data_IF_766891491815
#
_entry.id   IF_766891491815
#
_cell.length_a   1.000
_cell.length_b   1.000
_cell.length_c   1.000
_cell.angle_alpha   90.00
_cell.angle_beta   90.00
_cell.angle_gamma   90.00
#
_symmetry.space_group_name_H-M   'P 1'
#
loop_
_entity.id
_entity.type
_entity.pdbx_description
1 polymer ?
#
# COMPACT_ATOMS: atom_id res chain seq x y z
N UNK A 1 21.27 9.27 -36.88
CA UNK A 1 21.51 8.88 -36.29
C UNK A 1 20.83 9.20 -34.96
N UNK A 2 19.72 8.80 -34.80
CA UNK A 2 18.99 9.61 -33.35
C UNK A 2 19.02 8.68 -32.06
N UNK A 3 19.16 9.49 -30.77
CA UNK A 3 19.15 9.71 -29.63
C UNK A 3 17.33 9.68 -29.53
N UNK A 4 16.08 9.07 -28.87
CA UNK A 4 15.05 9.48 -28.08
C UNK A 4 15.24 10.59 -27.04
N UNK A 5 15.23 11.82 -26.96
CA UNK A 5 14.78 12.40 -26.27
C UNK A 5 13.55 12.00 -25.43
N UNK A 6 12.64 11.69 -24.21
CA UNK A 6 11.53 11.69 -23.48
C UNK A 6 11.21 13.22 -23.32
N UNK A 7 10.24 13.58 -23.75
CA UNK A 7 9.46 14.68 -23.62
C UNK A 7 8.21 14.26 -22.93
N UNK A 8 8.08 15.32 -21.87
CA UNK A 8 7.06 15.18 -20.66
C UNK A 8 6.01 15.82 -21.83
N UNK A 9 4.73 14.70 -22.17
CA UNK A 9 3.60 15.68 -22.97
C UNK A 9 2.79 16.09 -22.28
N UNK A 10 2.89 17.70 -22.47
CA UNK A 10 1.64 18.52 -22.26
C UNK A 10 0.58 18.46 -22.99
N UNK A 11 -0.41 18.30 -22.36
CA UNK A 11 -1.86 17.83 -23.25
C UNK A 11 -2.08 19.46 -24.24
N UNK A 12 -1.59 19.27 -25.57
CA UNK A 12 -2.28 20.29 -26.09
C UNK A 12 -3.77 19.50 -26.63
N UNK A 13 -4.75 20.48 -26.53
CA UNK A 13 -6.13 20.46 -26.71
C UNK A 13 -6.43 20.87 -28.66
N UNK A 14 -6.78 19.94 -29.75
CA UNK A 14 -6.67 20.28 -31.16
C UNK A 14 -8.15 20.20 -31.36
N UNK A 15 -8.58 21.11 -32.25
CA UNK A 15 -9.99 21.31 -32.34
C UNK A 15 -10.22 20.13 -33.62
N UNK A 16 -11.75 19.99 -33.57
CA UNK A 16 -12.36 18.88 -34.48
C UNK A 16 -12.40 20.11 -35.82
N UNK A 17 -12.76 18.56 -37.22
CA UNK A 17 -13.06 19.04 -38.52
C UNK A 17 -11.69 18.78 -39.56
N UNK A 18 -11.85 18.13 -40.82
CA UNK A 18 -13.34 17.84 -41.29
C UNK A 18 -13.13 16.36 -42.22
N UNK A 19 -13.99 15.54 -42.78
CA UNK A 19 -14.04 14.77 -43.04
C UNK A 19 -13.85 15.08 -45.07
N UNK A 20 -12.76 14.48 -45.82
CA UNK A 20 -12.77 14.37 -47.70
C UNK A 20 -13.24 12.84 -47.99
N UNK A 21 -14.21 12.58 -48.94
CA UNK A 21 -14.76 11.65 -49.81
C UNK A 21 -14.10 11.51 -50.80
N UNK A 22 -13.34 10.80 -51.91
CA UNK A 22 -13.00 10.30 -53.07
C UNK A 22 -12.70 8.62 -52.38
N UNK A 23 -13.17 7.70 -53.30
CA UNK A 23 -13.82 7.83 -54.91
C UNK A 23 -13.06 6.88 -55.78
N UNK A 24 -13.25 5.99 -56.20
CA UNK A 24 -12.12 4.99 -56.92
C UNK A 24 -12.20 3.70 -56.97
N UNK A 25 -13.23 2.83 -57.56
CA UNK A 25 -13.92 1.62 -58.03
C UNK A 25 -12.30 1.06 -58.80
N UNK A 26 -12.45 -0.44 -58.16
CA UNK A 26 -11.85 -1.36 -59.29
C UNK A 26 -12.00 -2.40 -58.62
N UNK A 27 -13.23 -3.07 -59.69
CA UNK A 27 -13.65 -4.83 -59.55
C UNK A 27 -12.91 -5.44 -59.78
N UNK A 28 -12.35 -6.91 -59.28
CA UNK A 28 -11.97 -8.12 -59.75
C UNK A 28 -12.48 -8.97 -59.00
N UNK A 29 -13.68 -9.68 -59.81
CA UNK A 29 -14.24 -11.28 -59.37
C UNK A 29 -13.38 -12.23 -59.93
N UNK A 30 -12.63 -12.83 -58.78
CA UNK A 30 -12.59 -14.65 -58.79
C UNK A 30 -13.49 -15.25 -58.46
N UNK A 31 -14.01 -16.30 -58.87
CA UNK A 31 -15.21 -17.32 -57.69
C UNK A 31 -14.55 -18.28 -57.38
N UNK A 32 -14.40 -19.03 -56.67
CA UNK A 32 -15.09 -20.82 -55.97
C UNK A 32 -14.04 -21.44 -56.49
N UNK A 33 -13.67 -21.81 -54.34
CA UNK A 33 -13.24 -23.05 -54.30
C UNK A 33 -12.85 -22.99 -53.01
N UNK A 34 -13.03 -23.75 -51.80
CA UNK A 34 -12.23 -24.69 -50.64
C UNK A 34 -12.59 -24.07 -49.43
N UNK A 35 -13.65 -25.20 -48.74
CA UNK A 35 -13.74 -24.67 -47.68
C UNK A 35 -12.49 -25.85 -46.79
N UNK A 36 -11.87 -24.91 -46.08
CA UNK A 36 -10.88 -25.60 -45.04
C UNK A 36 -11.15 -24.38 -43.97
N UNK A 37 -12.28 -24.63 -43.27
CA UNK A 37 -12.57 -24.53 -41.99
C UNK A 37 -11.04 -24.30 -40.95
N UNK A 38 -10.19 -23.30 -41.41
CA UNK A 38 -9.38 -23.40 -40.38
C UNK A 38 -9.62 -23.21 -39.06
N UNK A 39 -9.32 -23.79 -37.59
CA UNK A 39 -9.35 -23.99 -36.37
C UNK A 39 -8.25 -22.95 -36.48
N UNK A 40 -8.31 -22.18 -36.29
CA UNK A 40 -7.48 -21.14 -35.62
C UNK A 40 -8.06 -21.20 -34.55
N UNK A 41 -7.52 -21.67 -33.74
CA UNK A 41 -7.82 -21.64 -32.30
C UNK A 41 -6.90 -20.10 -31.86
N UNK A 42 -7.60 -19.39 -32.00
CA UNK A 42 -7.35 -18.09 -31.69
C UNK A 42 -7.13 -18.43 -30.53
N UNK A 43 -5.20 -18.61 -29.97
CA UNK A 43 -4.96 -18.70 -28.68
C UNK A 43 -5.03 -16.71 -28.13
N UNK A 44 -6.45 -16.60 -27.79
CA UNK A 44 -6.72 -15.61 -27.14
C UNK A 44 -5.32 -15.53 -25.75
N UNK A 45 -4.42 -14.90 -25.59
CA UNK A 45 -3.46 -14.59 -25.06
C UNK A 45 -4.30 -13.65 -24.12
N UNK A 46 -5.55 -13.94 -23.23
CA UNK A 46 -6.06 -12.75 -22.99
C UNK A 46 -4.87 -12.35 -21.55
N UNK A 47 -5.04 -10.92 -21.53
CA UNK A 47 -3.88 -9.94 -20.91
C UNK A 47 -4.23 -10.42 -19.67
N UNK A 48 -3.79 -10.09 -18.50
CA UNK A 48 -3.54 -10.28 -17.07
C UNK A 48 -5.53 -9.12 -17.03
N UNK A 49 -6.19 -9.77 -16.26
CA UNK A 49 -7.33 -9.19 -15.58
C UNK A 49 -6.79 -8.29 -14.18
N UNK A 50 -6.03 -7.13 -14.49
CA UNK A 50 -5.69 -6.33 -13.83
C UNK A 50 -6.36 -5.53 -12.57
N UNK A 51 -8.61 -5.83 -12.95
CA UNK A 51 -9.41 -5.27 -12.34
C UNK A 51 -9.92 -6.24 -11.11
N UNK A 52 -9.49 -7.88 -11.31
CA UNK A 52 -9.35 -8.71 -10.71
C UNK A 52 -8.43 -8.83 -9.72
N UNK A 53 -7.52 -8.68 -10.14
CA UNK A 53 -6.02 -8.73 -9.38
C UNK A 53 -5.41 -7.72 -8.29
N UNK A 54 -6.41 -6.63 -8.67
CA UNK A 54 -6.59 -5.27 -7.48
C UNK A 54 -7.77 -5.90 -6.51
N UNK A 55 -8.55 -6.15 -7.12
CA UNK A 55 -9.99 -6.64 -5.90
C UNK A 55 -9.26 -7.40 -5.17
N UNK A 56 -8.79 -8.68 -5.45
CA UNK A 56 -7.94 -10.08 -4.60
C UNK A 56 -7.09 -9.11 -4.10
N UNK A 57 -6.15 -8.45 -4.28
CA UNK A 57 -5.37 -7.48 -2.99
C UNK A 57 -5.64 -6.68 -2.35
N UNK A 58 -6.76 -5.97 -2.79
CA UNK A 58 -7.71 -4.78 -1.59
C UNK A 58 -8.05 -5.83 -0.77
N UNK A 59 -8.78 -7.55 -1.01
CA UNK A 59 -9.16 -8.56 0.19
C UNK A 59 -8.48 -9.05 0.95
N UNK A 60 -6.73 -9.03 0.30
CA UNK A 60 -5.74 -9.12 1.41
C UNK A 60 -5.71 -8.40 1.96
N UNK A 61 -5.85 -6.91 2.32
CA UNK A 61 -5.14 -6.05 2.66
C UNK A 61 -6.59 -5.70 3.98
N UNK A 62 -7.77 -6.15 3.95
CA UNK A 62 -8.56 -6.81 4.78
C UNK A 62 -9.04 -7.51 5.44
N UNK A 63 -8.06 -8.68 4.97
CA UNK A 63 -7.72 -9.91 5.93
C UNK A 63 -7.29 -9.93 7.43
N UNK A 64 -8.02 -9.53 8.41
CA UNK A 64 -8.00 -9.68 9.89
C UNK A 64 -6.97 -11.03 10.22
N UNK A 65 -6.74 -12.01 9.47
CA UNK A 65 -6.27 -13.44 9.76
C UNK A 65 -4.74 -13.38 8.71
N UNK A 66 -4.89 -12.72 8.13
CA UNK A 66 -3.48 -12.44 7.13
C UNK A 66 -2.41 -12.18 8.24
N UNK A 67 -1.46 -13.43 8.65
CA UNK A 67 -0.75 -13.15 9.37
C UNK A 67 0.66 -12.39 9.03
N UNK A 68 0.97 -11.22 9.83
CA UNK A 68 1.86 -10.43 9.52
C UNK A 68 2.93 -10.42 10.26
N UNK A 69 3.90 -11.62 10.12
CA UNK A 69 5.15 -12.22 10.93
C UNK A 69 5.56 -10.56 10.88
N UNK A 70 5.76 -9.64 11.24
CA UNK A 70 6.69 -8.19 11.70
C UNK A 70 5.87 -8.43 12.90
N UNK A 71 5.28 -9.06 13.88
CA UNK A 71 5.45 -8.97 14.91
C UNK A 71 6.74 -9.09 15.76
N UNK A 72 7.04 -7.63 16.41
CA UNK A 72 8.03 -8.58 17.52
C UNK A 72 7.59 -9.08 18.98
N UNK A 73 8.73 -10.20 18.72
CA UNK A 73 7.84 -11.12 20.05
C UNK A 73 7.70 -10.60 21.53
N UNK A 74 8.42 -9.28 21.49
CA UNK A 74 8.32 -8.66 23.01
C UNK A 74 6.82 -7.81 23.45
N UNK A 75 5.93 -7.78 22.61
CA UNK A 75 5.19 -6.86 22.58
C UNK A 75 3.82 -7.72 23.04
N UNK A 76 3.68 -9.02 23.32
CA UNK A 76 3.05 -10.17 22.98
C UNK A 76 1.39 -10.03 22.70
N UNK A 77 1.11 -9.08 22.00
CA UNK A 77 0.35 -8.52 20.91
C UNK A 77 0.36 -9.39 19.81
N UNK A 78 -0.24 -10.96 19.49
CA UNK A 78 -0.71 -11.14 18.27
C UNK A 78 -2.06 -10.29 18.11
N UNK A 79 -1.49 -9.41 16.79
CA UNK A 79 -2.50 -8.66 16.45
C UNK A 79 -2.16 -6.94 16.62
N UNK A 80 -0.63 -6.78 16.91
CA UNK A 80 -0.77 -5.25 17.62
C UNK A 80 0.02 -4.63 16.47
N UNK A 81 0.01 -3.96 15.29
CA UNK A 81 0.55 -3.48 14.83
C UNK A 81 1.98 -3.56 13.57
N UNK A 82 1.09 -5.31 12.88
CA UNK A 82 1.65 -5.24 11.40
C UNK A 82 0.63 -5.44 10.78
N UNK A 83 0.23 -4.51 9.71
CA UNK A 83 -0.63 -4.61 8.34
C UNK A 83 0.11 -4.53 7.40
N UNK A 84 -0.83 -5.69 6.45
CA UNK A 84 -0.07 -6.07 5.50
C UNK A 84 -0.17 -5.31 4.33
N UNK A 85 -1.54 -4.02 4.60
CA UNK A 85 -1.00 -2.83 3.15
C UNK A 85 0.30 -2.03 2.98
N UNK A 86 0.78 -1.65 4.69
CA UNK A 86 2.03 -0.28 4.47
C UNK A 86 3.15 -1.77 4.57
N UNK A 87 3.18 -2.84 4.41
CA UNK A 87 4.49 -3.51 3.85
C UNK A 87 4.45 -3.63 2.96
N UNK A 88 3.46 -4.12 1.62
CA UNK A 88 3.23 -3.94 0.30
C UNK A 88 3.62 -2.45 -0.51
N UNK A 89 3.66 -1.32 0.68
CA UNK A 89 4.35 -0.23 -0.09
C UNK A 89 5.49 0.00 0.45
N UNK A 90 5.98 -0.47 1.27
CA UNK A 90 7.34 -0.91 1.13
C UNK A 90 8.06 -1.36 0.11
N UNK A 91 7.23 -3.07 0.03
CA UNK A 91 8.10 -3.73 -0.47
C UNK A 91 8.11 -3.17 -2.53
N UNK A 92 6.85 -1.79 -2.72
CA UNK A 92 6.81 -1.51 -3.95
C UNK A 92 8.16 -0.22 -3.74
N UNK A 93 8.31 0.32 -2.74
CA UNK A 93 9.34 1.40 -2.86
C UNK A 93 10.91 0.84 -3.05
N UNK A 94 10.84 -0.30 -2.49
CA UNK A 94 12.15 -0.69 -2.19
C UNK A 94 12.27 -1.95 -3.19
N UNK A 95 11.69 -1.88 -4.18
CA UNK A 95 11.86 -2.87 -5.47
C UNK A 95 12.01 -1.64 -6.92
N UNK A 96 11.21 -0.02 -5.88
CA UNK A 96 11.78 1.33 -6.91
C UNK A 96 12.90 1.89 -6.47
N UNK A 97 12.99 1.46 -5.71
CA UNK A 97 13.98 1.97 -4.58
C UNK A 97 15.82 1.83 -5.12
N UNK A 98 15.93 1.22 -5.97
CA UNK A 98 17.20 0.73 -6.50
C UNK A 98 17.64 1.07 -7.58
N UNK A 99 17.04 2.44 -8.25
CA UNK A 99 16.79 3.27 -9.52
C UNK A 99 17.83 3.85 -9.44
N UNK A 100 18.41 4.54 -10.34
CA UNK A 100 19.28 5.37 -10.80
C UNK A 100 19.21 6.30 -12.12
N UNK A 101 19.13 6.93 -11.83
CA UNK A 101 18.86 8.20 -12.92
C UNK A 101 19.88 8.33 -13.94
N UNK A 102 21.13 8.22 -13.55
CA UNK A 102 22.76 8.76 -14.38
C UNK A 102 22.69 7.67 -15.02
N UNK A 103 22.34 6.04 -14.84
CA UNK A 103 22.57 5.07 -16.39
C UNK A 103 21.74 4.22 -15.94
N UNK A 104 20.31 3.91 -15.73
CA UNK A 104 19.19 3.38 -15.73
C UNK A 104 18.89 2.39 -15.33
N UNK A 105 20.14 2.21 -14.19
CA UNK A 105 20.04 0.56 -13.85
C UNK A 105 19.24 0.68 -12.39
N UNK A 106 18.55 -0.45 -11.84
CA UNK A 106 17.74 -1.02 -10.78
C UNK A 106 16.07 -0.89 -11.46
N UNK A 107 15.68 -0.41 -10.38
CA UNK A 107 14.02 0.00 -10.18
C UNK A 107 13.02 -1.41 -10.31
N UNK A 108 12.16 -1.49 -10.87
CA UNK A 108 11.49 -2.17 -10.45
C UNK A 108 11.00 -3.61 -11.91
N UNK A 109 11.80 -3.01 -13.07
CA UNK A 109 11.84 -3.80 -14.18
C UNK A 109 12.33 -5.26 -13.73
N UNK A 110 11.95 -6.75 -14.76
CA UNK A 110 12.35 -7.37 -14.22
C UNK A 110 11.73 -7.98 -12.39
N UNK A 111 11.29 -7.34 -11.70
CA UNK A 111 10.83 -7.98 -10.03
C UNK A 111 12.15 -8.36 -9.35
N UNK A 112 13.51 -8.18 -9.49
CA UNK A 112 14.81 -8.43 -9.16
C UNK A 112 14.38 -8.66 -7.63
N UNK A 113 14.06 -7.75 -6.84
CA UNK A 113 13.88 -7.88 -5.41
C UNK A 113 13.53 -9.13 -5.27
N UNK A 114 13.02 -9.77 -5.49
CA UNK A 114 12.57 -11.51 -4.95
C UNK A 114 13.71 -12.70 -5.33
N UNK A 115 14.85 -12.18 -5.54
CA UNK A 115 16.05 -13.19 -5.85
C UNK A 115 17.13 -12.48 -5.26
N UNK A 116 17.82 -13.49 -4.73
CA UNK A 116 19.71 -13.39 -4.05
C UNK A 116 20.38 -12.95 -5.36
N UNK A 117 21.17 -11.73 -4.89
CA UNK A 117 21.49 -11.43 -3.29
C UNK A 117 20.35 -10.25 -3.29
N UNK A 118 19.13 -9.52 -3.67
CA UNK A 118 18.88 -8.40 -3.26
C UNK A 118 17.54 -8.53 -2.29
N UNK A 119 17.21 -9.76 -2.19
CA UNK A 119 16.00 -10.13 -1.21
C UNK A 119 16.72 -10.32 0.29
N UNK A 120 17.92 -10.02 -0.16
CA UNK A 120 18.87 -10.56 1.69
C UNK A 120 19.45 -9.31 1.65
N UNK A 121 19.69 -7.73 1.13
CA UNK A 121 19.94 -6.89 1.17
C UNK A 121 20.13 -5.77 2.52
N UNK A 122 20.26 -5.43 3.54
CA UNK A 122 20.07 -5.18 4.42
C UNK A 122 18.72 -4.15 4.78
N UNK A 123 18.50 -3.64 3.29
CA UNK A 123 17.23 -2.55 3.64
C UNK A 123 16.09 -3.08 3.46
N UNK A 124 16.32 -4.79 2.53
CA UNK A 124 15.31 -5.34 2.65
C UNK A 124 14.71 -6.20 3.08
N UNK A 125 15.29 -6.34 4.69
CA UNK A 125 14.92 -7.62 6.08
C UNK A 125 13.16 -7.41 5.90
N UNK A 126 13.09 -8.49 5.81
CA UNK A 126 12.01 -9.28 6.02
C UNK A 126 10.60 -9.01 4.64
N UNK A 127 11.11 -8.58 3.77
CA UNK A 127 10.17 -8.42 2.65
C UNK A 127 9.75 -10.05 1.75
N UNK A 128 10.39 -10.93 2.52
CA UNK A 128 10.13 -12.20 1.77
C UNK A 128 8.58 -12.76 2.25
N UNK A 129 8.67 -11.96 3.59
CA UNK A 129 6.90 -12.16 3.85
C UNK A 129 6.04 -11.63 2.91
N UNK A 130 6.36 -10.43 2.53
CA UNK A 130 5.55 -9.59 1.51
C UNK A 130 5.41 -10.45 0.20
N UNK A 131 6.31 -11.02 0.12
CA UNK A 131 6.11 -11.77 -1.36
C UNK A 131 5.64 -13.09 -1.10
N UNK A 132 5.95 -13.71 -0.11
CA UNK A 132 5.27 -14.94 0.06
C UNK A 132 3.50 -14.86 -0.10
N UNK A 133 3.11 -13.66 0.90
CA UNK A 133 1.67 -13.19 0.79
C UNK A 133 0.94 -12.77 -0.45
N UNK A 134 1.88 -12.42 -1.42
CA UNK A 134 1.82 -12.12 -2.80
C UNK A 134 1.82 -13.66 -3.67
N UNK A 135 2.16 -14.54 -2.90
CA UNK A 135 2.51 -16.28 -3.88
C UNK A 135 1.16 -16.60 -4.78
N UNK A 136 -0.42 -16.57 -3.46
CA UNK A 136 -1.72 -16.99 -4.16
C UNK A 136 -2.41 -16.07 -5.06
N UNK A 137 -1.95 -15.19 -5.08
CA UNK A 137 -2.31 -13.78 -5.77
C UNK A 137 -1.73 -14.29 -7.35
N UNK A 138 -0.23 -14.52 -7.21
CA UNK A 138 0.26 -14.69 -8.50
C UNK A 138 0.27 -16.11 -9.20
N UNK A 139 -0.13 -17.50 -8.28
CA UNK A 139 -1.05 -18.07 -8.76
C UNK A 139 -2.19 -18.46 -9.48
N UNK A 140 -2.89 -17.65 -8.84
CA UNK A 140 -4.49 -17.50 -9.67
C UNK A 140 -3.80 -16.54 -10.97
N UNK A 141 -3.07 -15.81 -10.89
CA UNK A 141 -2.87 -14.93 -11.81
C UNK A 141 -1.22 -15.29 -12.71
N UNK A 142 -1.27 -16.44 -13.60
CA UNK A 142 0.33 -16.44 -13.67
C UNK A 142 0.91 -15.70 -15.21
N UNK A 143 -0.03 -14.97 -15.51
CA UNK A 143 0.21 -14.21 -16.86
C UNK A 143 0.59 -12.67 -16.54
N UNK A 144 0.22 -12.42 -14.89
CA UNK A 144 0.72 -11.01 -14.05
C UNK A 144 2.75 -11.16 -14.06
N UNK A 145 3.29 -10.15 -14.30
CA UNK A 145 4.67 -10.32 -14.21
C UNK A 145 4.53 -10.00 -12.73
N UNK A 146 5.82 -10.80 -11.93
CA UNK A 146 6.18 -10.69 -10.31
C UNK A 146 6.61 -8.57 -10.51
N UNK A 147 7.00 -8.33 -11.51
CA UNK A 147 7.13 -7.11 -11.26
C UNK A 147 6.25 -5.70 -11.80
N UNK A 148 5.07 -6.13 -12.01
CA UNK A 148 4.03 -5.44 -12.24
C UNK A 148 3.11 -6.02 -10.75
N UNK A 149 3.36 -7.20 -10.79
CA UNK A 149 2.37 -6.79 -9.17
C UNK A 149 2.68 -6.71 -8.09
N UNK A 150 3.52 -6.55 -7.85
CA UNK A 150 4.84 -5.78 -6.45
C UNK A 150 4.20 -4.48 -6.98
N UNK A 151 4.41 -3.71 -7.73
CA UNK A 151 3.87 -2.33 -7.97
C UNK A 151 2.48 -1.85 -8.08
N UNK A 152 1.77 -2.76 -8.77
CA UNK A 152 0.18 -2.90 -7.87
C UNK A 152 -0.14 -2.80 -6.91
N UNK A 153 0.87 -3.65 -6.41
CA UNK A 153 0.25 -4.43 -4.79
C UNK A 153 1.02 -2.79 -3.67
N UNK A 154 1.62 -2.39 -4.09
CA UNK A 154 2.35 -0.77 -3.50
C UNK A 154 1.11 0.37 -3.84
N UNK A 155 0.93 0.37 -4.78
CA UNK A 155 -0.73 1.26 -5.57
C UNK A 155 -1.77 0.81 -5.03
N UNK A 156 -2.47 -0.28 -4.91
CA UNK A 156 -3.60 -0.52 -4.25
C UNK A 156 -3.49 -0.49 -2.96
N UNK A 157 -2.28 -0.52 -1.97
CA UNK A 157 -2.14 -0.97 -0.77
C UNK A 157 -2.57 0.55 -0.03
N UNK A 158 -2.16 1.73 -0.73
CA UNK A 158 -2.16 3.19 -0.53
C UNK A 158 -3.72 3.85 -0.70
N UNK A 159 -4.37 3.05 -1.81
CA UNK A 159 -5.86 3.53 -2.38
C UNK A 159 -6.65 2.50 -1.06
N UNK A 160 -6.30 1.45 -0.81
CA UNK A 160 -7.10 0.89 0.55
C UNK A 160 -6.96 1.24 1.66
N UNK A 161 -6.05 2.21 2.13
CA UNK A 161 -5.54 2.97 3.70
C UNK A 161 -6.30 4.08 3.35
N UNK A 162 -6.84 4.32 2.21
CA UNK A 162 -8.13 5.92 2.48
C UNK A 162 -7.20 7.08 1.25
N UNK A 163 -5.88 6.15 0.85
CA UNK A 163 -5.10 7.48 -0.01
C UNK A 163 -5.30 7.85 -1.39
N UNK A 164 -4.78 8.44 -2.01
CA UNK A 164 -5.30 8.87 -3.56
C UNK A 164 -5.22 7.67 -4.18
N UNK A 165 -6.14 7.50 -5.51
CA UNK A 165 -5.94 6.92 -6.37
C UNK A 165 -4.53 6.86 -7.25
N UNK A 166 -3.69 5.76 -7.36
CA UNK A 166 -2.59 5.73 -7.86
C UNK A 166 -2.85 5.04 -9.10
N UNK A 167 -2.45 5.99 -10.28
CA UNK A 167 -2.05 5.24 -12.29
C UNK A 167 -1.49 3.97 -11.78
N UNK A 168 -1.77 3.15 -11.86
CA UNK A 168 -1.07 2.06 -12.49
C UNK A 168 -0.86 1.79 -14.02
N UNK A 169 0.35 1.68 -14.75
CA UNK A 169 0.67 0.99 -15.81
C UNK A 169 1.23 -0.12 -15.62
N UNK A 170 0.53 -1.46 -16.53
CA UNK A 170 1.16 -2.49 -16.80
C UNK A 170 2.19 -2.59 -17.70
N UNK A 171 3.36 -3.33 -18.18
CA UNK A 171 4.02 -3.88 -19.20
C UNK A 171 5.28 -4.27 -18.63
N UNK A 172 5.57 -4.39 -17.41
CA UNK A 172 6.84 -4.70 -16.48
C UNK A 172 7.05 -6.16 -17.11
N UNK A 173 8.25 -6.81 -17.58
CA UNK A 173 8.27 -7.82 -17.86
C UNK A 173 9.47 -8.58 -16.24
N UNK A 174 9.41 -9.93 -16.47
CA UNK A 174 9.62 -11.00 -15.11
C UNK A 174 11.49 -11.25 -15.64
N UNK A 175 12.46 -10.93 -14.36
CA UNK A 175 13.84 -11.01 -15.44
C UNK A 175 13.62 -12.69 -15.06
N UNK A 176 14.51 -13.58 -15.57
CA UNK A 176 14.46 -15.06 -15.43
C UNK A 176 15.32 -15.29 -14.30
N UNK A 177 14.61 -16.58 -13.22
CA UNK A 177 15.53 -16.50 -11.98
C UNK A 177 17.10 -16.94 -12.26
N UNK A 178 17.99 -15.96 -11.46
CA UNK A 178 19.16 -16.30 -12.04
C UNK A 178 19.61 -16.95 -10.56
N UNK A 179 20.36 -18.22 -11.22
CA UNK A 179 21.59 -19.16 -9.51
C UNK A 179 22.29 -18.05 -9.40
N UNK A 180 22.89 -16.99 -9.80
CA UNK A 180 23.59 -15.86 -9.62
C UNK A 180 23.15 -14.43 -10.09
N UNK A 181 22.96 -13.60 -9.82
CA UNK A 181 22.72 -11.77 -10.19
C UNK A 181 23.99 -11.81 -11.45
N UNK A 182 22.96 -11.89 -12.84
CA UNK A 182 23.94 -11.43 -13.94
C UNK A 182 24.85 -10.17 -13.68
N UNK A 183 26.26 -10.28 -13.71
CA UNK A 183 27.23 -8.80 -13.21
C UNK A 183 26.47 -7.57 -14.59
N UNK A 184 25.88 -8.38 -16.07
CA UNK A 184 25.54 -7.28 -16.61
C UNK A 184 24.25 -6.72 -17.23
N UNK A 185 23.68 -7.99 -16.08
CA UNK A 185 21.88 -7.39 -15.88
C UNK A 185 21.96 -6.39 -15.25
N UNK A 186 21.95 -4.73 -15.21
CA UNK A 186 21.65 -3.70 -15.06
C UNK A 186 20.31 -3.55 -13.88
N UNK A 187 19.73 -4.32 -14.18
CA UNK A 187 18.19 -4.55 -12.86
C UNK A 187 18.68 -4.71 -11.62
N UNK A 188 19.64 -5.86 -11.48
CA UNK A 188 20.40 -6.23 -10.37
C UNK A 188 20.94 -5.32 -9.86
N UNK A 189 21.06 -4.90 -8.54
CA UNK A 189 22.02 -3.61 -7.95
C UNK A 189 22.81 -4.09 -6.95
N UNK A 190 23.79 -3.60 -6.60
CA UNK A 190 24.64 -3.88 -5.06
C UNK A 190 23.95 -3.44 -3.88
N UNK A 191 24.19 -3.67 -2.66
CA UNK A 191 23.10 -2.85 -1.35
C UNK A 191 24.12 -2.03 -0.81
N UNK A 192 24.08 -1.26 -1.50
CA UNK A 192 24.31 0.15 -1.26
C UNK A 192 23.29 1.57 -1.37
N UNK A 193 22.05 0.90 -2.30
CA UNK A 193 21.30 2.12 -2.44
C UNK A 193 20.11 2.70 -2.39
N UNK A 194 19.89 2.27 -1.47
CA UNK A 194 18.48 2.64 0.12
C UNK A 194 18.98 3.37 0.89
N UNK A 195 17.86 4.52 1.02
CA UNK A 195 17.92 5.25 2.64
C UNK A 195 18.78 4.71 3.65
N UNK A 196 19.69 5.04 4.61
CA UNK A 196 20.02 4.58 5.73
C UNK A 196 19.48 5.53 6.87
N UNK A 197 18.68 5.09 7.67
CA UNK A 197 17.75 5.66 8.63
C UNK A 197 18.51 6.00 9.57
N UNK A 198 19.87 5.46 10.01
CA UNK A 198 20.73 6.42 10.96
C UNK A 198 21.60 7.39 10.55
N UNK A 199 21.47 7.66 9.46
CA UNK A 199 22.18 8.92 8.85
C UNK A 199 20.32 10.23 8.25
N UNK A 200 22.12 11.23 8.33
CA UNK A 200 20.94 12.60 8.28
C UNK A 200 20.90 13.14 6.66
N UNK A 201 20.07 14.22 6.84
CA UNK A 201 19.30 14.70 5.55
C UNK A 201 20.31 15.40 4.37
N UNK A 202 21.39 14.85 4.98
CA UNK A 202 22.72 14.76 3.55
C UNK A 202 22.88 13.41 2.67
N UNK A 203 22.47 12.82 3.71
CA UNK A 203 23.10 11.61 2.69
C UNK A 203 21.22 10.90 1.99
N UNK A 204 20.10 11.52 2.58
CA UNK A 204 18.95 11.45 2.13
C UNK A 204 19.05 11.81 0.80
N UNK A 205 19.54 13.53 0.63
CA UNK A 205 19.50 14.07 -0.64
C UNK A 205 20.22 13.08 -1.89
N UNK A 206 21.90 13.01 -1.22
CA UNK A 206 22.24 11.98 -1.85
C UNK A 206 21.97 10.63 -2.59
N UNK A 207 21.22 10.08 -1.72
CA UNK A 207 20.23 8.77 -2.68
C UNK A 207 19.57 9.06 -3.31
N UNK A 208 18.37 10.05 -3.18
CA UNK A 208 17.54 10.28 -4.26
C UNK A 208 17.81 11.57 -5.65
N UNK A 209 18.93 12.00 -4.73
CA UNK A 209 19.14 13.14 -6.31
C UNK A 209 19.85 12.14 -7.17
N UNK A 210 20.58 11.26 -6.90
CA UNK A 210 21.07 9.94 -7.92
C UNK A 210 19.93 9.27 -8.54
N UNK A 211 18.54 9.09 -8.08
CA UNK A 211 17.23 8.87 -8.54
C UNK A 211 16.51 10.07 -9.09
N UNK A 212 16.91 10.94 -9.29
CA UNK A 212 17.05 11.77 -9.96
C UNK A 212 14.99 12.80 -9.34
N UNK A 213 14.89 12.86 -8.02
CA UNK A 213 14.01 13.72 -7.34
C UNK A 213 14.49 15.03 -7.00
N UNK A 214 14.06 16.12 -6.77
CA UNK A 214 14.35 17.04 -6.19
C UNK A 214 14.19 16.86 -4.36
N UNK A 215 14.33 18.13 -3.77
CA UNK A 215 13.91 18.32 -2.52
C UNK A 215 12.79 18.22 -2.33
N UNK A 216 11.67 19.11 -3.08
CA UNK A 216 10.07 18.79 -2.83
C UNK A 216 9.45 17.35 -2.86
N UNK A 217 10.24 16.35 -4.26
CA UNK A 217 10.02 14.81 -4.34
C UNK A 217 10.28 14.18 -2.90
N UNK A 218 11.61 14.47 -2.74
CA UNK A 218 12.16 13.89 -1.10
C UNK A 218 11.57 14.06 -0.14
N UNK A 219 10.90 15.17 0.27
CA UNK A 219 9.51 15.46 1.06
C UNK A 219 8.92 14.62 0.63
N UNK A 220 7.72 14.71 -0.80
CA UNK A 220 6.64 14.14 -0.91
C UNK A 220 6.66 12.30 -0.37
N UNK A 221 7.88 12.26 -0.95
CA UNK A 221 8.16 10.78 -0.96
C UNK A 221 8.05 10.33 0.49
N UNK A 222 8.59 10.92 1.13
CA UNK A 222 8.95 10.95 2.77
C UNK A 222 7.41 10.63 3.68
N UNK A 223 6.42 11.30 3.07
CA UNK A 223 4.85 11.13 3.45
C UNK A 223 4.71 9.39 3.25
N UNK A 224 5.71 8.82 2.58
CA UNK A 224 5.19 7.50 3.13
C UNK A 224 5.01 7.23 4.31
N UNK A 225 6.04 7.31 5.04
CA UNK A 225 5.67 6.98 6.47
C UNK A 225 4.80 8.08 7.47
N UNK A 226 3.16 8.08 6.52
CA UNK A 226 1.76 8.13 7.16
C UNK A 226 1.53 6.61 7.15
N UNK A 227 2.34 5.58 6.77
CA UNK A 227 1.69 4.44 7.23
C UNK A 227 2.52 3.50 7.49
N UNK A 228 2.00 2.21 8.53
CA UNK A 228 2.95 1.45 8.98
C UNK A 228 3.74 2.04 10.13
N UNK A 229 4.91 1.54 10.05
CA UNK A 229 5.31 1.35 11.13
C UNK A 229 7.35 0.75 11.68
N UNK A 230 8.30 1.05 12.39
CA UNK A 230 9.96 0.13 12.34
C UNK A 230 9.47 -1.02 13.09
N UNK A 231 10.15 -1.84 13.11
CA UNK A 231 10.37 -3.28 13.78
C UNK A 231 12.00 -3.11 14.08
N UNK A 232 12.08 -3.65 14.99
CA UNK A 232 13.33 -3.91 15.49
C UNK A 232 14.32 -4.79 14.98
N UNK A 233 13.65 -6.07 14.45
CA UNK A 233 14.42 -7.28 14.02
C UNK A 233 14.41 -6.76 12.39
N UNK A 234 13.97 -5.83 11.74
CA UNK A 234 13.93 -5.81 10.77
C UNK A 234 15.35 -4.07 10.14
N UNK A 235 14.94 -3.25 10.94
CA UNK A 235 15.45 -2.14 10.85
C UNK A 235 16.49 -1.88 12.36
N UNK A 236 16.53 -1.96 13.37
CA UNK A 236 16.68 -1.64 14.60
C UNK A 236 15.99 -0.78 15.08
N UNK A 237 15.30 -0.43 14.59
CA UNK A 237 14.02 0.93 14.73
C UNK A 237 13.06 0.60 15.13
N UNK A 238 12.56 1.29 16.02
CA UNK A 238 10.89 0.80 16.41
C UNK A 238 9.58 1.74 16.59
N UNK A 239 8.26 1.69 16.42
CA UNK A 239 7.60 2.40 16.83
C UNK A 239 6.77 3.09 15.03
N UNK A 240 5.60 3.35 15.66
CA UNK A 240 4.91 3.44 14.57
C UNK A 240 5.36 4.92 14.40
N UNK A 241 5.11 6.12 13.10
CA UNK A 241 5.35 7.34 13.23
C UNK A 241 3.86 8.06 13.28
N UNK A 242 2.72 7.47 13.51
CA UNK A 242 1.56 8.36 14.02
C UNK A 242 0.54 7.30 14.81
N UNK A 243 -0.42 7.39 15.32
CA UNK A 243 -1.33 6.17 15.67
C UNK A 243 -2.09 5.44 14.95
N UNK A 244 -2.59 6.13 13.90
CA UNK A 244 -3.53 4.93 12.51
C UNK A 244 -2.32 4.84 11.48
N UNK A 245 -1.56 3.33 12.23
CA UNK A 245 -0.90 2.82 11.06
C UNK A 245 -1.11 2.31 10.01
N UNK A 246 -2.41 1.97 9.69
CA UNK A 246 -2.92 1.44 8.92
C UNK A 246 -4.03 2.89 7.59
N UNK A 247 -3.67 4.06 8.13
CA UNK A 247 -4.51 4.66 7.28
C UNK A 247 -3.74 6.23 7.04
N UNK A 248 -4.15 6.13 5.84
CA UNK A 248 -3.51 7.47 5.19
C UNK A 248 -3.74 8.64 5.87
N UNK A 249 -3.19 9.67 6.31
CA UNK A 249 -2.70 10.65 6.87
C UNK A 249 -1.91 11.52 6.92
N UNK A 250 -2.29 13.29 7.00
CA UNK A 250 -1.17 14.14 6.94
C UNK A 250 -0.45 14.67 8.68
N UNK A 251 -0.83 13.50 9.39
CA UNK A 251 -0.34 13.48 11.15
C UNK A 251 1.25 13.15 10.65
N UNK A 252 1.69 12.51 9.31
CA UNK A 252 3.21 12.17 9.85
C UNK A 252 3.61 13.51 9.95
N UNK A 253 3.37 14.41 9.08
CA UNK A 253 4.04 15.83 9.15
C UNK A 253 3.73 16.66 10.48
N UNK A 254 2.14 16.47 10.36
CA UNK A 254 1.87 17.44 11.65
C UNK A 254 2.61 16.76 12.92
N UNK A 255 2.87 15.42 13.35
CA UNK A 255 3.44 15.20 14.54
C UNK A 255 5.20 15.79 14.68
N UNK A 256 5.67 15.16 13.26
CA UNK A 256 7.16 15.76 13.02
C UNK A 256 7.22 17.28 13.19
N UNK A 257 6.18 17.98 13.06
CA UNK A 257 6.76 19.36 13.02
C UNK A 257 5.93 20.15 14.65
N UNK A 258 4.84 19.11 15.19
CA UNK A 258 4.20 19.96 16.44
C UNK A 258 4.69 19.42 17.56
N UNK A 259 4.93 18.02 17.51
CA UNK A 259 5.53 17.15 19.15
C UNK A 259 6.71 17.60 19.10
N UNK A 260 7.01 17.53 20.46
CA UNK A 260 8.41 17.58 20.89
C UNK A 260 8.93 15.98 21.02
N UNK A 261 10.24 16.12 20.48
CA UNK A 261 10.96 14.92 20.19
C UNK A 261 11.95 14.85 21.26
N UNK A 262 12.21 13.30 21.76
CA UNK A 262 12.63 13.77 22.88
C UNK A 262 13.91 12.14 22.45
N UNK A 263 15.00 11.82 22.98
CA UNK A 263 15.97 10.74 22.68
C UNK A 263 15.51 9.49 23.33
N UNK A 264 15.47 8.14 22.58
CA UNK A 264 14.56 7.25 23.23
C UNK A 264 15.37 6.08 23.97
N UNK A 265 14.95 6.25 25.36
CA UNK A 265 15.89 5.40 26.62
C UNK A 265 15.55 4.26 26.67
N UNK A 266 13.89 3.86 26.80
CA UNK A 266 13.48 2.54 26.70
C UNK A 266 12.70 2.05 25.11
N UNK A 267 13.05 0.83 25.82
CA UNK A 267 11.84 -0.44 24.55
C UNK A 267 10.85 -1.10 25.08
N UNK A 268 9.79 -1.55 24.83
CA UNK A 268 8.67 -2.76 25.45
C UNK A 268 7.82 -1.19 26.60
N UNK A 269 6.84 -1.76 26.41
CA UNK A 269 5.98 -1.20 27.75
C UNK A 269 6.03 -1.93 29.03
N UNK A 270 6.02 -0.99 30.32
CA UNK A 270 6.10 -2.04 31.73
C UNK A 270 4.73 -3.23 31.44
N UNK A 271 5.28 -4.26 32.24
CA UNK A 271 4.08 -4.89 32.17
C UNK A 271 3.90 -5.50 33.47
N UNK A 272 2.99 -6.27 33.67
CA UNK A 272 2.72 -6.71 35.29
C UNK A 272 3.70 -7.57 35.67
N UNK A 273 4.82 -8.65 34.73
CA UNK A 273 5.50 -9.27 35.36
C UNK A 273 7.13 -8.43 34.96
N UNK A 274 7.37 -7.52 34.18
CA UNK A 274 8.45 -6.64 34.29
C UNK A 274 7.93 -4.91 34.78
N UNK A 275 8.23 -4.69 35.39
CA UNK A 275 7.43 -3.04 35.95
C UNK A 275 8.71 -2.15 35.53
N UNK A 276 9.71 -2.39 34.81
CA UNK A 276 10.75 -1.34 33.98
C UNK A 276 11.01 -2.10 33.07
N UNK A 277 10.27 -0.76 31.75
CA UNK A 277 10.52 -0.88 30.48
C UNK A 277 12.30 -0.86 30.13
N UNK A 278 12.45 -1.93 29.46
CA UNK A 278 14.11 -2.56 29.04
C UNK A 278 15.00 -0.97 28.18
N UNK A 279 16.28 -0.84 28.62
CA UNK A 279 16.42 0.41 28.28
C UNK A 279 16.68 -0.11 26.70
N UNK A 280 16.72 1.02 26.08
CA UNK A 280 16.35 1.04 24.48
C UNK A 280 18.25 0.51 23.92
N UNK A 281 18.20 -0.16 22.93
CA UNK A 281 19.33 -0.58 22.86
C UNK A 281 19.33 -0.46 20.98
N UNK A 282 18.53 -0.05 20.73
CA UNK A 282 18.58 -0.21 19.01
C UNK A 282 19.28 1.49 18.60
N UNK A 283 19.58 1.65 17.08
CA UNK A 283 19.93 3.00 16.37
C UNK A 283 19.52 4.28 17.61
N UNK A 284 20.27 5.33 17.84
CA UNK A 284 19.75 6.47 17.77
C UNK A 284 18.36 7.02 17.16
N UNK A 285 17.51 7.27 18.39
CA UNK A 285 16.09 7.37 17.67
C UNK A 285 15.41 8.31 18.30
N UNK A 286 14.55 8.66 18.77
CA UNK A 286 13.77 10.04 18.70
C UNK A 286 12.28 9.36 19.13
N UNK A 287 11.54 9.80 20.12
CA UNK A 287 10.00 9.53 20.24
C UNK A 287 9.62 10.87 20.82
N UNK A 288 8.36 10.93 20.80
CA UNK A 288 7.76 11.68 21.35
C UNK A 288 6.30 11.10 22.11
N UNK A 289 5.61 11.97 22.82
CA UNK A 289 4.72 11.16 24.68
C UNK A 289 3.80 10.70 23.33
N UNK A 290 3.32 9.79 23.06
CA UNK A 290 1.81 9.44 22.71
C UNK A 290 1.38 9.17 23.56
N UNK A 291 0.00 10.33 24.10
CA UNK A 291 -0.85 9.90 24.57
C UNK A 291 -1.94 8.61 24.27
N UNK A 292 -1.52 7.54 24.84
CA UNK A 292 -2.70 6.42 24.01
C UNK A 292 -3.49 7.07 23.80
N UNK A 293 -4.10 6.87 22.43
CA UNK A 293 -5.57 7.22 21.61
C UNK A 293 -6.47 6.62 22.08
N UNK A 294 -7.40 7.19 22.73
CA UNK A 294 -8.43 6.35 23.69
C UNK A 294 -8.91 5.13 22.88
N UNK A 295 -8.48 4.07 23.17
CA UNK A 295 -8.84 2.25 22.63
C UNK A 295 -10.34 2.59 23.11
N UNK A 296 -10.86 2.80 21.57
CA UNK A 296 -12.69 2.15 21.64
C UNK A 296 -12.65 1.23 21.71
N UNK A 297 -12.80 0.43 23.06
CA UNK A 297 -13.05 -1.30 23.03
C UNK A 297 -14.44 -1.04 22.96
N UNK A 298 -14.91 -1.56 21.66
CA UNK A 298 -15.83 -2.42 21.15
C UNK A 298 -15.49 -3.95 21.37
N UNK A 299 -16.10 -4.32 22.96
CA UNK A 299 -15.88 -5.38 22.98
C UNK A 299 -16.95 -5.53 24.47
N UNK A 300 -17.70 -6.67 24.14
CA UNK A 300 -18.41 -7.68 25.56
C UNK A 300 -18.17 -8.90 24.86
N UNK A 301 -17.42 -9.76 24.52
CA UNK A 301 -18.03 -11.31 24.69
C UNK A 301 -16.93 -11.94 26.09
N UNK A 302 -18.12 -12.26 26.93
CA UNK A 302 -18.55 -12.98 27.78
C UNK A 302 -19.14 -14.25 27.85
N UNK A 303 -18.58 -15.23 28.00
CA UNK A 303 -19.68 -16.05 27.40
C UNK A 303 -20.18 -16.71 29.15
N UNK A 304 -21.10 -15.58 29.45
CA UNK A 304 -22.25 -15.94 30.39
C UNK A 304 -23.53 -15.67 29.70
N UNK A 305 -24.59 -15.85 29.40
CA UNK A 305 -25.74 -15.47 29.06
C UNK A 305 -26.49 -15.47 30.48
N UNK A 306 -26.68 -13.75 30.56
CA UNK A 306 -27.86 -13.76 31.40
C UNK A 306 -28.27 -12.43 30.25
N UNK A 307 -29.87 -12.48 30.33
CA UNK A 307 -30.27 -11.63 29.12
C UNK A 307 -30.94 -10.19 29.12
N UNK A 308 -29.89 -9.78 29.06
CA UNK A 308 -30.06 -8.18 28.44
C UNK A 308 -28.66 -7.72 27.42
N UNK A 309 -28.54 -8.27 26.11
CA UNK A 309 -27.81 -8.51 25.39
C UNK A 309 -28.52 -6.78 24.11
N UNK A 310 -27.23 -6.15 24.52
CA UNK A 310 -27.98 -4.77 23.39
C UNK A 310 -27.33 -5.23 22.08
N UNK A 311 -28.56 -5.41 21.46
CA UNK A 311 -28.13 -5.90 19.75
C UNK A 311 -27.46 -4.38 19.35
N UNK A 312 -26.34 -4.15 18.87
CA UNK A 312 -26.06 -3.14 17.41
C UNK A 312 -26.57 -3.59 16.25
N UNK A 313 -28.00 -3.22 15.36
CA UNK A 313 -28.39 -2.89 14.42
C UNK A 313 -27.77 -1.67 13.55
N UNK A 314 -26.39 -2.22 12.96
CA UNK A 314 -25.91 -1.42 11.71
C UNK A 314 -26.50 -1.80 10.39
N UNK A 315 -27.75 -1.11 10.44
CA UNK A 315 -28.59 -1.48 8.96
C UNK A 315 -28.54 -0.27 8.21
N UNK A 316 -27.77 -0.49 6.75
CA UNK A 316 -27.56 0.00 6.04
C UNK A 316 -28.93 0.33 4.95
N UNK A 317 -29.47 1.64 5.29
CA UNK A 317 -30.15 2.46 3.70
C UNK A 317 -29.78 3.86 3.68
N UNK A 318 -29.72 3.56 2.50
CA UNK A 318 -29.17 4.58 1.49
C UNK A 318 -29.58 5.96 2.28
N UNK A 319 -27.94 6.84 2.29
CA UNK A 319 -28.15 8.03 2.91
C UNK A 319 -28.19 8.75 4.18
N UNK A 320 -26.99 8.30 5.06
CA UNK A 320 -26.02 9.21 5.84
C UNK A 320 -26.15 8.35 7.23
N UNK A 321 -24.97 8.07 7.77
CA UNK A 321 -24.33 7.71 9.12
C UNK A 321 -25.05 8.80 10.32
N UNK A 322 -25.67 8.18 10.68
CA UNK A 322 -26.32 8.67 12.14
C UNK A 322 -25.61 7.62 13.59
N UNK A 323 -24.80 8.70 14.02
CA UNK A 323 -24.25 8.06 15.40
C UNK A 323 -25.54 8.55 16.77
N UNK A 324 -26.17 7.64 17.29
CA UNK A 324 -26.04 7.80 19.00
C UNK A 324 -25.35 7.45 20.10
N UNK A 325 -25.34 8.36 20.82
CA UNK A 325 -24.80 7.66 22.48
C UNK A 325 -25.79 8.25 23.20
N UNK A 326 -26.34 6.89 23.78
CA UNK A 326 -27.09 7.38 25.03
C UNK A 326 -25.80 7.06 26.19
N UNK A 327 -25.69 7.48 27.18
CA UNK A 327 -24.76 7.75 28.59
C UNK A 327 -26.01 7.45 29.70
N UNK A 328 -26.06 6.58 30.24
CA UNK A 328 -26.77 6.87 31.79
C UNK A 328 -26.08 5.94 33.06
N UNK A 329 -25.00 6.92 33.69
CA UNK A 329 -25.23 6.75 34.65
C UNK A 329 -25.89 8.12 35.52
N UNK A 330 -27.07 7.60 36.27
CA UNK A 330 -27.19 7.84 37.70
C UNK A 330 -27.59 9.87 37.22
N UNK A 331 -28.64 10.02 36.85
CA UNK A 331 -29.29 11.68 36.88
C UNK A 331 -30.61 11.63 36.96
N UNK A 332 -31.23 12.42 37.94
CA UNK A 332 -32.62 12.18 38.25
C UNK A 332 -33.61 12.71 37.17
N UNK A 333 -34.88 11.66 37.50
CA UNK A 333 -36.18 11.87 36.90
C UNK A 333 -36.18 13.39 36.71
N UNK A 334 -36.56 14.01 34.98
CA UNK A 334 -37.36 15.09 34.76
C UNK A 334 -38.04 14.53 34.03
N UNK A 335 -39.63 14.29 33.64
CA UNK A 335 -40.47 14.17 33.04
C UNK A 335 -41.12 15.56 32.24
N UNK A 336 -41.25 15.21 30.87
CA UNK A 336 -42.31 16.05 30.21
C UNK A 336 -41.10 16.71 29.37
N UNK A 337 -41.05 16.86 28.00
CA UNK A 337 -41.58 17.95 26.93
C UNK A 337 -41.35 17.40 25.51
N UNK A 338 -41.91 16.89 24.76
CA UNK A 338 -42.08 17.36 23.03
C UNK A 338 -41.12 17.25 22.27
N UNK A 339 -40.73 16.22 21.66
CA UNK A 339 -40.19 16.25 20.34
C UNK A 339 -40.72 17.15 19.10
N UNK A 340 -39.58 17.53 18.55
CA UNK A 340 -39.77 17.81 16.99
C UNK A 340 -39.47 17.11 16.32
N UNK A 341 -41.08 16.76 15.60
CA UNK A 341 -40.76 15.91 14.18
C UNK A 341 -40.48 17.04 13.07
N UNK A 342 -40.02 16.78 12.28
CA UNK A 342 -39.53 16.84 11.08
C UNK A 342 -39.50 16.10 9.62
N UNK A 343 -40.53 16.25 9.25
CA UNK A 343 -41.08 15.72 8.03
C UNK A 343 -40.47 16.12 6.68
N UNK A 344 -39.18 15.42 6.20
CA UNK A 344 -39.55 15.80 4.72
C UNK A 344 -38.97 14.30 3.91
N UNK A 345 -39.96 14.27 3.35
CA UNK A 345 -40.25 12.53 2.49
C UNK A 345 -39.72 12.40 1.22
N UNK A 346 -39.92 11.41 0.77
CA UNK A 346 -39.93 11.21 -0.93
C UNK A 346 -39.61 9.30 -0.81
N UNK A 347 -41.25 9.04 -1.19
CA UNK A 347 -41.24 7.41 -2.02
C UNK A 347 -40.68 7.35 -3.08
N UNK A 348 -40.18 5.83 -3.26
CA UNK A 348 -39.65 5.65 -4.21
C UNK A 348 -40.33 4.63 -4.90
N UNK A 349 -41.11 4.44 -6.15
CA UNK A 349 -41.60 3.42 -6.77
C UNK A 349 -41.76 3.55 -8.18
N UNK A 350 -40.41 2.78 -8.63
CA UNK A 350 -40.84 2.30 -9.63
C UNK A 350 -39.39 0.68 -10.32
N UNK A 351 -40.22 0.19 -10.19
CA UNK A 351 -39.65 -0.89 -11.12
C UNK A 351 -37.96 -0.99 -11.87
#
# INVERSE_FOLDING_TARGET
GGLPTMVFARRLLLPRAVAAFGGGAALASFAASGALASRTAECKTEGTPWSKVKEDLAALYEDEDALNPSVDAADGAKGGGGYVAPMMVRLAWHSAGSFSAKDGSGGTEGGTIRFEPEINHGGNAGLCHALKLLEPIKSKYPAASWADLIVCAGAVAIESMGGPVIGFRPGRSDAPKPNVAPASDKRFTPDDRLPDGALGAAHLRDVFYRMGFDDREIVALSGAHAVGRCHTDRSGFWGPWKYGENAFSNEYYTFLLEKTWTPKTTHGAPSAHCPVAGSWKGPMQYEAPMSRAPRLHFGCTSPRLTSAALRMHLGCTSNALRMHFACTSDAPRMQHLLAPRMHLGCTSTAL
#
